data_IF_946383650691
#
_entry.id   IF_946383650691
#
_cell.length_a   1.000
_cell.length_b   1.000
_cell.length_c   1.000
_cell.angle_alpha   90.00
_cell.angle_beta   90.00
_cell.angle_gamma   90.00
#
_symmetry.space_group_name_H-M   'P 1'
#
loop_
_entity.id
_entity.type
_entity.pdbx_description
1 polymer ?
#
# COMPACT_ATOMS: atom_id res chain seq x y z
N UNK A 1 -4.59 -0.09 3.30
CA UNK A 1 -5.37 -0.23 2.09
C UNK A 1 -6.88 0.92 2.78
N UNK A 2 -6.68 1.86 4.50
CA UNK A 2 -7.35 2.30 4.83
C UNK A 2 -8.00 3.60 4.26
N UNK A 3 -7.10 3.91 2.70
CA UNK A 3 -7.25 5.16 2.32
C UNK A 3 -8.33 5.21 1.23
N UNK A 4 -8.00 3.68 0.43
CA UNK A 4 -9.38 3.45 -0.04
C UNK A 4 -10.39 3.45 0.14
N UNK A 5 -10.47 2.57 1.71
CA UNK A 5 -11.79 2.34 2.10
C UNK A 5 -13.04 3.75 2.89
N UNK A 6 -12.08 4.25 3.31
CA UNK A 6 -12.45 5.49 3.77
C UNK A 6 -12.27 7.06 3.16
N UNK A 7 -12.45 6.81 1.17
CA UNK A 7 -12.48 7.44 0.13
C UNK A 7 -11.54 8.46 0.46
N UNK A 8 -10.24 8.47 0.82
CA UNK A 8 -9.27 9.25 1.00
C UNK A 8 -9.52 10.58 2.30
N UNK A 9 -10.05 10.33 3.44
CA UNK A 9 -10.41 10.55 4.20
C UNK A 9 -9.15 10.04 5.38
N UNK A 10 -8.95 9.05 5.45
CA UNK A 10 -7.84 8.72 6.20
C UNK A 10 -6.48 8.62 4.80
N UNK A 11 -5.45 9.01 4.58
CA UNK A 11 -4.78 9.63 3.62
C UNK A 11 -3.68 8.54 4.02
N UNK A 12 -2.88 7.68 3.29
CA UNK A 12 -1.59 7.01 3.64
C UNK A 12 -0.58 7.83 3.63
N UNK A 13 0.63 7.61 4.56
CA UNK A 13 1.53 8.46 4.47
C UNK A 13 2.80 8.11 3.75
N UNK A 14 3.10 8.65 3.18
CA UNK A 14 4.61 8.37 2.41
C UNK A 14 5.66 8.62 3.84
N UNK A 15 6.38 7.99 4.56
CA UNK A 15 7.25 7.85 4.76
C UNK A 15 8.61 6.91 4.63
N UNK A 16 9.88 7.29 5.42
CA UNK A 16 11.02 7.19 5.26
C UNK A 16 12.05 6.93 6.44
N UNK A 17 12.89 6.14 7.12
CA UNK A 17 14.02 6.18 7.36
C UNK A 17 15.17 6.86 7.05
N UNK A 18 15.38 7.77 8.40
CA UNK A 18 17.01 7.94 8.20
C UNK A 18 17.97 7.46 9.19
N UNK A 19 19.05 7.00 8.60
CA UNK A 19 20.42 6.61 9.10
C UNK A 19 21.07 7.50 9.47
N UNK A 20 21.52 7.20 11.19
CA UNK A 20 22.53 8.27 11.64
C UNK A 20 23.76 7.72 12.13
N UNK A 21 24.33 6.54 11.32
CA UNK A 21 25.20 6.01 11.79
C UNK A 21 25.19 4.99 13.11
N UNK A 22 23.92 4.82 13.52
CA UNK A 22 23.86 3.72 14.72
C UNK A 22 23.02 3.22 14.63
N UNK A 23 23.16 1.91 15.40
CA UNK A 23 21.93 0.62 15.25
C UNK A 23 21.04 1.17 15.50
N UNK A 24 19.85 0.97 15.13
CA UNK A 24 18.42 1.36 14.98
C UNK A 24 17.71 0.13 14.94
N UNK A 25 16.84 -0.54 16.13
CA UNK A 25 15.92 -1.54 15.97
C UNK A 25 14.19 -1.39 15.96
N UNK A 26 13.81 -1.43 14.83
CA UNK A 26 12.26 -1.56 15.40
C UNK A 26 11.44 -2.92 15.01
N UNK A 27 10.84 -2.65 15.59
CA UNK A 27 9.25 -4.16 15.07
C UNK A 27 8.06 -3.45 15.09
N UNK A 28 7.95 -3.38 13.65
CA UNK A 28 6.50 -2.66 13.13
C UNK A 28 5.49 -4.15 12.55
N UNK A 29 4.29 -3.76 13.03
CA UNK A 29 3.11 -4.60 13.06
C UNK A 29 2.17 -3.72 11.74
N UNK A 30 1.64 -4.70 10.79
CA UNK A 30 0.68 -4.32 9.74
C UNK A 30 -0.25 -5.27 10.09
N UNK A 31 -1.28 -4.50 9.79
CA UNK A 31 -3.14 -5.15 9.89
C UNK A 31 -3.28 -4.74 8.61
N UNK A 32 -4.31 -6.12 8.28
CA UNK A 32 -4.69 -6.03 6.87
C UNK A 32 -6.13 -6.88 6.73
N UNK A 33 -6.86 -6.68 5.80
CA UNK A 33 -7.90 -7.31 5.40
C UNK A 33 -7.52 -9.06 5.20
N UNK A 34 -8.51 -9.93 5.11
CA UNK A 34 -8.32 -11.03 4.21
C UNK A 34 -7.84 -10.70 3.18
N UNK A 35 -7.16 -12.05 2.38
CA UNK A 35 -6.34 -12.16 0.73
C UNK A 35 -7.72 -11.50 -0.33
N UNK A 36 -9.14 -12.48 0.20
CA UNK A 36 -9.91 -12.36 -0.73
C UNK A 36 -11.15 -11.08 -0.13
N UNK A 37 -10.98 -10.40 0.61
CA UNK A 37 -11.60 -9.51 1.15
C UNK A 37 -11.70 -8.19 -0.49
N UNK A 38 -12.69 -7.77 -0.78
CA UNK A 38 -12.91 -6.82 -2.26
C UNK A 38 -12.67 -5.36 -0.93
N UNK A 39 -12.06 -4.74 -1.36
CA UNK A 39 -11.63 -3.58 -0.80
C UNK A 39 -12.26 -2.45 -1.78
N UNK A 40 -13.50 -1.88 -1.31
CA UNK A 40 -14.67 -0.55 -2.10
C UNK A 40 -14.76 0.72 -0.67
N UNK A 41 -14.73 1.92 -1.58
CA UNK A 41 -15.49 2.48 -0.63
C UNK A 41 -16.62 2.14 0.58
N UNK A 42 -16.36 2.45 1.05
CA UNK A 42 -17.35 2.29 2.77
C UNK A 42 -18.25 2.82 2.38
N UNK A 43 -19.86 2.53 2.71
CA UNK A 43 -21.18 3.28 2.67
C UNK A 43 -21.08 4.64 3.33
N UNK A 44 -20.11 4.81 4.49
CA UNK A 44 -20.25 6.10 5.10
C UNK A 44 -19.18 6.73 4.62
N UNK A 45 -18.45 6.76 3.70
CA UNK A 45 -17.39 7.41 3.17
C UNK A 45 -17.55 7.77 1.57
N UNK A 46 -18.88 7.96 1.05
CA UNK A 46 -19.52 8.00 -0.47
C UNK A 46 -20.69 8.83 -0.29
N UNK A 47 -20.96 9.58 -1.05
CA UNK A 47 -22.04 9.91 -1.29
C UNK A 47 -22.30 10.59 -3.10
N UNK A 48 -23.57 11.19 -3.17
CA UNK A 48 -24.05 11.66 -4.59
C UNK A 48 -23.02 12.97 -4.84
N UNK A 49 -22.58 13.90 -3.97
CA UNK A 49 -21.68 14.20 -3.91
C UNK A 49 -19.93 14.34 -4.08
N UNK A 50 -19.61 13.11 -3.40
CA UNK A 50 -18.43 12.60 -3.61
C UNK A 50 -18.75 11.32 -3.80
N UNK A 51 -18.19 10.28 -4.77
CA UNK A 51 -18.35 9.40 -5.40
C UNK A 51 -17.04 8.88 -5.09
N UNK A 52 -16.85 7.19 -5.25
CA UNK A 52 -16.08 6.22 -4.21
C UNK A 52 -14.78 6.83 -5.76
N UNK A 53 -13.71 7.22 -5.39
CA UNK A 53 -12.56 7.90 -5.71
C UNK A 53 -11.38 6.48 -6.45
N UNK A 54 -12.19 5.64 -5.88
CA UNK A 54 -10.67 4.46 -6.05
C UNK A 54 -11.90 3.12 -6.47
N UNK A 55 -11.42 1.90 -7.78
CA UNK A 55 -12.16 1.03 -8.42
C UNK A 55 -12.10 0.13 -6.91
N UNK A 56 -12.66 -0.83 -7.09
CA UNK A 56 -12.85 -1.73 -6.22
C UNK A 56 -11.64 -3.11 -6.41
N UNK A 57 -10.95 -3.20 -5.66
CA UNK A 57 -9.66 -4.46 -5.55
C UNK A 57 -9.87 -5.07 -4.37
N UNK A 58 -9.52 -6.64 -5.01
CA UNK A 58 -8.91 -7.63 -4.22
C UNK A 58 -7.82 -7.14 -2.98
N UNK A 59 -8.08 -7.32 -1.98
CA UNK A 59 -6.55 -7.34 -0.89
C UNK A 59 -5.77 -7.39 -1.76
N UNK A 60 -5.50 -8.92 -2.09
CA UNK A 60 -4.58 -10.11 -2.56
C UNK A 60 -4.01 -9.47 -3.87
N UNK A 61 -4.57 -8.41 -4.76
CA UNK A 61 -4.07 -7.92 -5.88
C UNK A 61 -3.48 -6.56 -5.59
N UNK A 62 -3.96 -6.46 -5.05
CA UNK A 62 -3.62 -4.95 -4.26
C UNK A 62 -2.14 -4.98 -3.76
N UNK A 63 -2.01 -5.87 -2.68
CA UNK A 63 -0.74 -6.49 -2.48
C UNK A 63 0.43 -6.75 -2.86
N UNK A 64 0.26 -7.58 -4.19
CA UNK A 64 0.65 -8.27 -5.36
C UNK A 64 1.75 -6.64 -6.20
N UNK A 65 0.63 -6.07 -6.44
CA UNK A 65 0.59 -5.04 -7.05
C UNK A 65 2.10 -3.83 -6.40
N UNK A 66 1.54 -3.87 -4.78
CA UNK A 66 2.36 -2.71 -4.39
C UNK A 66 4.05 -3.35 -3.74
N UNK A 67 4.00 -4.81 -3.57
CA UNK A 67 5.31 -5.82 -4.01
C UNK A 67 6.22 -5.80 -4.87
N UNK A 68 5.12 -5.78 -6.28
CA UNK A 68 6.30 -5.51 -7.58
C UNK A 68 6.67 -3.97 -7.74
N UNK A 69 5.71 -3.35 -7.27
CA UNK A 69 6.18 -1.52 -7.44
C UNK A 69 7.20 -1.11 -6.60
N UNK A 70 7.48 -1.78 -5.35
CA UNK A 70 8.56 -1.70 -4.30
C UNK A 70 9.86 -2.37 -4.97
N UNK A 71 9.61 -3.33 -4.69
CA UNK A 71 10.75 -4.63 -5.14
C UNK A 71 11.42 -4.06 -6.50
N UNK A 72 12.99 -3.74 -6.21
CA UNK A 72 13.46 -3.61 -7.64
C UNK A 72 14.15 -5.08 -7.38
N UNK A 73 13.82 -5.36 -9.49
CA UNK A 73 14.40 -6.45 -9.65
C UNK A 73 15.83 -6.76 -10.01
N UNK A 74 16.36 -7.38 -8.93
CA UNK A 74 17.56 -7.52 -8.56
C UNK A 74 18.58 -7.93 -9.98
N UNK A 75 17.67 -8.50 -10.89
CA UNK A 75 18.15 -9.32 -12.30
C UNK A 75 18.72 -7.87 -12.85
N UNK A 76 18.74 -6.88 -12.95
CA UNK A 76 18.91 -5.86 -13.19
C UNK A 76 20.43 -5.37 -13.49
N UNK A 77 20.53 -5.61 -11.83
CA UNK A 77 22.03 -5.47 -11.91
C UNK A 77 23.00 -6.36 -12.15
N UNK A 78 22.74 -7.64 -12.34
CA UNK A 78 23.32 -9.07 -13.08
C UNK A 78 23.42 -8.69 -14.85
N UNK A 79 22.66 -8.28 -15.42
CA UNK A 79 23.56 -7.53 -16.62
C UNK A 79 24.71 -6.44 -16.77
N UNK A 80 24.46 -5.67 -15.67
CA UNK A 80 25.63 -4.80 -15.82
C UNK A 80 27.16 -5.23 -15.34
N UNK A 81 26.50 -6.48 -15.10
CA UNK A 81 28.31 -6.75 -14.69
C UNK A 81 28.81 -7.78 -16.02
N UNK A 82 28.35 -7.75 -17.45
CA UNK A 82 28.39 -8.87 -18.46
C UNK A 82 28.89 -8.24 -19.38
#
# INVERSE_FOLDING_TARGET
MLERWSNGVFKSTLHRVLGNGQERYSIAYFLEPSHDCLVECLPTCKSDSNPPKFPPILCRDYLSQRYNDTHADLNVYKKQQA
#
